data_IF_718934381003
#
_entry.id   IF_718934381003
#
_cell.length_a   1.000
_cell.length_b   1.000
_cell.length_c   1.000
_cell.angle_alpha   90.00
_cell.angle_beta   90.00
_cell.angle_gamma   90.00
#
_symmetry.space_group_name_H-M   'P 1'
#
loop_
_entity.id
_entity.type
_entity.pdbx_description
1 polymer ?
#
# COMPACT_ATOMS: atom_id res chain seq x y z
N UNK A 1 57.50 -4.62 16.76
CA UNK A 1 56.45 -5.78 16.81
C UNK A 1 55.47 -5.62 17.33
N UNK A 2 54.02 -5.48 16.12
CA UNK A 2 52.83 -4.99 16.48
C UNK A 2 52.43 -6.23 17.62
N UNK A 3 51.95 -5.85 18.13
CA UNK A 3 52.01 -6.94 19.31
C UNK A 3 50.18 -7.66 18.85
N UNK A 4 50.39 -8.69 18.82
CA UNK A 4 49.63 -9.88 18.23
C UNK A 4 47.95 -9.63 18.64
N UNK A 5 47.71 -8.93 20.41
CA UNK A 5 46.74 -8.91 21.01
C UNK A 5 45.72 -7.68 20.41
N UNK A 6 46.83 -6.55 19.75
CA UNK A 6 46.37 -5.45 19.74
C UNK A 6 45.35 -5.62 17.82
N UNK A 7 46.25 -6.37 17.32
CA UNK A 7 45.55 -6.89 15.98
C UNK A 7 44.02 -8.06 16.13
N UNK A 8 44.26 -8.36 17.14
CA UNK A 8 42.79 -9.43 17.28
C UNK A 8 41.63 -8.36 18.44
N UNK A 9 41.82 -7.15 19.30
CA UNK A 9 40.44 -6.60 19.14
C UNK A 9 40.04 -5.71 18.33
N UNK A 10 41.16 -4.74 17.20
CA UNK A 10 41.23 -4.37 15.97
C UNK A 10 40.21 -5.60 15.08
N UNK A 11 40.36 -6.85 14.84
CA UNK A 11 39.22 -7.72 13.90
C UNK A 11 38.10 -7.90 15.01
N UNK A 12 38.15 -8.22 15.70
CA UNK A 12 36.44 -8.53 16.62
C UNK A 12 35.62 -7.30 16.59
N UNK A 13 36.37 -5.82 16.98
CA UNK A 13 35.55 -4.80 16.57
C UNK A 13 34.98 -4.41 14.85
N UNK A 14 35.50 -4.99 14.17
CA UNK A 14 35.34 -5.09 12.69
C UNK A 14 34.05 -6.11 12.16
N UNK A 15 34.44 -6.93 12.81
CA UNK A 15 33.08 -8.21 12.99
C UNK A 15 31.84 -7.81 13.37
N UNK A 16 31.66 -6.69 14.50
CA UNK A 16 30.53 -6.12 14.92
C UNK A 16 29.87 -5.20 14.01
N UNK A 17 30.67 -4.57 13.34
CA UNK A 17 30.00 -3.05 12.97
C UNK A 17 29.46 -3.66 11.69
N UNK A 18 29.49 -5.13 10.83
CA UNK A 18 29.16 -5.08 9.42
C UNK A 18 27.70 -6.10 9.81
N UNK A 19 27.26 -6.35 10.45
CA UNK A 19 25.88 -6.70 10.57
C UNK A 19 24.88 -5.17 10.05
N UNK A 20 24.88 -5.06 8.78
CA UNK A 20 23.98 -4.91 8.11
C UNK A 20 22.46 -4.94 8.14
N UNK A 21 21.75 -4.37 9.32
CA UNK A 21 20.55 -4.63 8.75
C UNK A 21 19.52 -4.68 7.73
N UNK A 22 19.83 -5.52 6.64
CA UNK A 22 18.71 -5.37 5.45
C UNK A 22 18.11 -5.05 6.14
N UNK A 23 17.69 -3.87 5.33
CA UNK A 23 15.94 -3.23 5.49
C UNK A 23 15.42 -3.82 4.47
N UNK A 24 14.78 -5.29 5.10
CA UNK A 24 13.88 -6.11 4.86
C UNK A 24 12.75 -5.39 3.85
N UNK A 25 12.38 -4.74 2.64
CA UNK A 25 11.14 -4.55 1.57
C UNK A 25 10.25 -5.53 2.28
N UNK A 26 9.38 -4.70 2.88
CA UNK A 26 8.05 -5.07 3.05
C UNK A 26 7.42 -6.73 2.19
N UNK A 27 7.45 -7.68 2.87
CA UNK A 27 7.21 -8.84 1.68
C UNK A 27 5.84 -8.46 1.72
N UNK A 28 4.69 -9.49 0.86
CA UNK A 28 3.31 -9.12 1.00
C UNK A 28 2.67 -9.39 2.39
N UNK A 29 1.50 -9.44 2.62
CA UNK A 29 0.75 -10.09 3.54
C UNK A 29 0.82 -11.20 3.31
N UNK A 30 0.68 -12.37 4.15
CA UNK A 30 1.04 -13.62 4.00
C UNK A 30 -0.07 -14.35 5.33
N UNK A 31 -0.29 -15.34 5.21
CA UNK A 31 -0.40 -16.07 6.35
C UNK A 31 0.54 -16.22 7.33
N UNK A 32 0.47 -16.29 8.54
CA UNK A 32 1.14 -16.35 9.81
C UNK A 32 1.86 -17.64 10.17
N UNK A 33 3.06 -17.09 9.95
CA UNK A 33 4.24 -18.90 9.45
C UNK A 33 3.85 -19.60 11.54
N UNK A 34 3.32 -19.12 12.43
CA UNK A 34 3.16 -19.92 14.03
C UNK A 34 1.70 -20.37 13.85
N UNK A 35 1.01 -19.62 12.93
CA UNK A 35 -0.90 -19.49 13.21
C UNK A 35 -1.55 -19.19 12.08
N UNK A 36 -1.33 -20.11 10.74
CA UNK A 36 -2.11 -19.82 9.75
C UNK A 36 -3.21 -19.41 9.66
N UNK A 37 -3.87 -19.65 10.37
CA UNK A 37 -5.27 -19.06 10.92
C UNK A 37 -5.38 -16.77 10.84
N UNK A 38 -4.59 -16.60 11.18
CA UNK A 38 -3.68 -15.02 11.13
C UNK A 38 -2.83 -14.80 9.82
N UNK A 39 -2.93 -13.11 10.13
CA UNK A 39 -2.07 -12.84 9.04
C UNK A 39 -0.73 -12.31 9.85
N UNK A 40 0.29 -12.25 8.75
CA UNK A 40 1.49 -11.75 8.93
C UNK A 40 2.19 -10.70 8.48
N UNK A 41 2.88 -9.59 8.55
CA UNK A 41 2.86 -8.14 7.79
C UNK A 41 4.31 -7.77 8.26
N UNK A 42 5.24 -7.75 7.55
CA UNK A 42 7.18 -7.50 7.80
C UNK A 42 7.21 -8.22 8.84
N UNK A 43 7.14 -9.74 8.40
CA UNK A 43 7.19 -10.88 9.53
C UNK A 43 6.89 -10.89 10.98
N UNK A 44 5.43 -9.41 11.55
CA UNK A 44 5.23 -9.39 12.84
C UNK A 44 3.36 -10.24 12.22
N UNK A 45 3.19 -10.91 13.21
CA UNK A 45 1.67 -10.61 13.20
C UNK A 45 0.69 -9.70 13.23
N UNK A 46 -0.32 -9.79 12.63
CA UNK A 46 -1.06 -8.17 11.86
C UNK A 46 -2.80 -8.68 12.08
N UNK A 47 -3.05 -8.31 12.62
CA UNK A 47 -5.09 -8.46 12.41
C UNK A 47 -5.59 -7.34 11.24
N UNK A 48 -5.75 -7.91 10.55
CA UNK A 48 -6.47 -6.90 9.37
C UNK A 48 -7.79 -6.14 9.53
N UNK A 49 -7.56 -4.98 10.36
CA UNK A 49 -8.47 -3.69 10.75
C UNK A 49 -9.00 -2.65 9.40
N UNK A 50 -9.92 -2.92 9.24
CA UNK A 50 -10.91 -1.86 7.93
C UNK A 50 -11.74 -2.43 7.77
N UNK A 51 -12.58 -0.94 7.09
CA UNK A 51 -14.11 -0.97 7.01
C UNK A 51 -13.66 0.49 5.57
N UNK A 52 -15.26 0.28 5.18
CA UNK A 52 -15.09 1.39 4.58
C UNK A 52 -16.96 2.15 4.19
N UNK A 53 -16.90 3.18 4.12
CA UNK A 53 -18.00 3.87 3.54
C UNK A 53 -18.75 3.29 2.38
N UNK A 54 -17.92 3.05 1.32
CA UNK A 54 -18.30 2.62 -0.28
C UNK A 54 -18.06 1.18 -0.68
N UNK A 55 -17.72 1.24 -1.38
CA UNK A 55 -16.77 0.37 -1.94
C UNK A 55 -16.24 0.42 -2.93
N UNK A 56 -16.49 1.52 -3.48
CA UNK A 56 -15.55 1.84 -4.80
C UNK A 56 -15.18 3.33 -4.66
N UNK A 57 -14.09 3.45 -3.06
CA UNK A 57 -13.41 4.44 -2.80
C UNK A 57 -11.92 5.09 -3.68
N UNK A 58 -11.63 4.00 -4.45
CA UNK A 58 -10.88 5.13 -5.52
C UNK A 58 -11.42 6.05 -6.43
N UNK A 59 -12.98 5.69 -6.86
CA UNK A 59 -13.62 6.35 -7.60
C UNK A 59 -14.10 8.10 -7.21
N UNK A 60 -14.05 8.65 -5.61
CA UNK A 60 -13.97 9.07 -4.51
C UNK A 60 -13.59 10.69 -5.17
N UNK A 61 -14.19 11.57 -5.12
CA UNK A 61 -13.34 13.05 -5.27
C UNK A 61 -12.41 13.80 -4.00
N UNK A 62 -11.23 13.69 -4.15
CA UNK A 62 -10.25 13.53 -3.27
C UNK A 62 -10.32 14.05 -1.94
N UNK A 63 -11.06 15.10 -1.67
CA UNK A 63 -11.46 15.50 -0.46
C UNK A 63 -11.88 14.52 0.31
N UNK A 64 -13.43 14.20 -0.34
CA UNK A 64 -14.08 12.88 0.52
C UNK A 64 -12.99 11.65 0.50
N UNK A 65 -12.48 11.14 -0.36
CA UNK A 65 -11.49 9.97 0.00
C UNK A 65 -10.48 10.53 1.45
N UNK A 66 -9.83 11.77 0.92
CA UNK A 66 -8.59 11.82 2.36
C UNK A 66 -9.63 12.37 3.69
N UNK A 67 -11.03 12.86 3.72
CA UNK A 67 -11.14 12.92 5.08
C UNK A 67 -11.56 11.08 5.48
N UNK A 68 -12.34 10.51 4.68
CA UNK A 68 -12.40 8.65 4.88
C UNK A 68 -10.96 8.08 5.44
N UNK A 69 -10.27 8.37 4.69
CA UNK A 69 -8.93 7.99 5.00
C UNK A 69 -8.34 8.21 6.32
N UNK A 70 -8.06 9.14 6.51
CA UNK A 70 -7.97 10.04 7.96
C UNK A 70 -8.98 9.64 8.96
N UNK A 71 -10.13 9.33 8.82
CA UNK A 71 -10.74 9.06 10.30
C UNK A 71 -10.36 7.61 10.01
N UNK A 72 -10.42 6.96 9.35
CA UNK A 72 -9.73 5.27 9.31
C UNK A 72 -8.38 5.18 9.74
N UNK A 73 -7.59 5.87 9.87
CA UNK A 73 -6.38 5.38 10.38
C UNK A 73 -6.61 6.15 11.88
N UNK A 74 -7.19 7.48 12.47
CA UNK A 74 -7.71 7.80 13.62
C UNK A 74 -7.84 6.49 14.24
N UNK A 75 -9.04 5.40 13.55
CA UNK A 75 -9.81 4.59 14.41
C UNK A 75 -9.16 3.78 14.39
N UNK A 76 -7.90 3.44 14.39
CA UNK A 76 -6.65 2.61 13.77
C UNK A 76 -7.32 1.19 12.91
N UNK A 77 -7.53 1.25 11.73
CA UNK A 77 -7.43 0.47 10.98
C UNK A 77 -6.16 0.54 9.67
N UNK A 78 -6.02 -0.51 9.65
CA UNK A 78 -5.08 -0.83 8.22
C UNK A 78 -4.77 -1.22 7.12
N UNK A 79 -6.07 -1.60 6.37
CA UNK A 79 -6.63 -1.61 5.09
C UNK A 79 -8.02 -1.55 5.16
N UNK A 80 -8.20 -0.91 3.89
CA UNK A 80 -9.57 -0.46 3.09
C UNK A 80 -9.73 -1.36 2.27
N UNK A 81 -11.40 -1.83 1.74
CA UNK A 81 -11.00 -2.56 0.60
C UNK A 81 -12.03 -1.69 -0.26
N UNK A 82 -11.46 -2.08 -1.97
CA UNK A 82 -12.02 -1.39 -3.00
C UNK A 82 -12.33 -2.28 -3.94
N UNK A 83 -13.44 -2.10 -4.76
CA UNK A 83 -14.28 -2.80 -5.83
C UNK A 83 -13.41 -1.77 -7.13
N UNK A 84 -12.90 -2.08 -7.85
CA UNK A 84 -12.61 -1.37 -9.19
C UNK A 84 -14.06 -1.16 -10.10
N UNK A 85 -14.98 -0.80 -9.61
CA UNK A 85 -16.05 -0.23 -10.29
C UNK A 85 -16.30 1.02 -11.03
N UNK A 86 -16.99 1.08 -11.95
CA UNK A 86 -17.21 1.71 -13.21
C UNK A 86 -18.70 2.50 -13.30
N UNK A 87 -19.31 1.56 -12.37
CA UNK A 87 -20.27 1.87 -12.52
C UNK A 87 -21.00 3.09 -12.06
N UNK A 88 -21.82 4.11 -13.19
CA UNK A 88 -22.38 5.32 -13.35
C UNK A 88 -23.50 5.40 -11.71
N UNK A 89 -22.78 5.64 -10.69
CA UNK A 89 -24.01 5.11 -9.59
C UNK A 89 -24.45 6.98 -8.78
N UNK A 90 -23.09 7.96 -8.43
CA UNK A 90 -23.24 8.86 -7.39
C UNK A 90 -23.14 9.86 -8.88
N UNK A 91 -22.31 9.71 -10.26
CA UNK A 91 -22.35 11.24 -11.28
C UNK A 91 -20.92 11.74 -11.07
N UNK A 92 -19.78 10.83 -10.56
CA UNK A 92 -18.26 11.08 -10.58
C UNK A 92 -17.44 10.25 -10.97
N UNK A 93 -18.34 9.11 -11.20
CA UNK A 93 -17.22 7.40 -11.48
C UNK A 93 -17.21 7.83 -12.85
N UNK A 94 -15.64 7.21 -13.36
CA UNK A 94 -15.00 7.24 -14.28
C UNK A 94 -15.03 5.78 -15.12
N UNK A 95 -14.96 5.57 -16.69
CA UNK A 95 -14.61 4.53 -17.19
C UNK A 95 -13.15 4.46 -17.57
N UNK A 96 -12.70 3.26 -17.80
CA UNK A 96 -11.55 3.09 -17.79
C UNK A 96 -10.75 3.34 -19.16
N UNK A 97 -11.91 3.33 -20.40
CA UNK A 97 -11.79 3.86 -21.70
C UNK A 97 -11.55 4.91 -22.06
N UNK A 98 -11.25 5.67 -22.83
CA UNK A 98 -11.87 6.54 -23.68
C UNK A 98 -13.05 6.72 -24.41
N UNK A 99 -14.11 7.79 -23.51
CA UNK A 99 -15.26 7.98 -24.79
C UNK A 99 -14.85 8.95 -26.17
N UNK A 100 -15.54 8.60 -26.90
CA UNK A 100 -15.43 9.10 -28.31
C UNK A 100 -16.49 10.35 -28.34
N UNK A 101 -16.89 11.56 -29.20
CA UNK A 101 -18.02 12.11 -29.61
C UNK A 101 -18.96 11.46 -29.85
N UNK A 102 -18.80 9.91 -30.09
CA UNK A 102 -19.91 9.31 -30.75
C UNK A 102 -20.35 8.22 -29.45
N UNK A 103 -20.13 8.38 -28.10
CA UNK A 103 -20.47 8.16 -27.19
C UNK A 103 -20.11 7.00 -26.81
N UNK A 104 -19.42 6.09 -27.98
CA UNK A 104 -18.69 5.04 -27.22
C UNK A 104 -17.43 5.15 -26.82
N UNK A 105 -16.86 3.54 -25.83
CA UNK A 105 -15.49 3.94 -25.35
C UNK A 105 -14.63 3.42 -26.82
N UNK A 106 -13.38 3.76 -27.10
CA UNK A 106 -12.34 3.23 -27.49
C UNK A 106 -11.15 2.30 -26.56
N UNK A 107 -11.28 1.19 -27.04
CA UNK A 107 -10.69 0.12 -25.92
C UNK A 107 -9.13 -0.01 -25.96
N UNK A 108 -9.03 0.69 -27.04
CA UNK A 108 -6.97 0.93 -27.27
C UNK A 108 -6.77 1.76 -26.57
N UNK A 109 -7.78 2.98 -26.38
CA UNK A 109 -6.99 4.26 -25.55
C UNK A 109 -7.47 4.35 -24.00
N UNK A 110 -6.76 4.47 -23.01
CA UNK A 110 -7.35 4.42 -22.25
C UNK A 110 -7.66 5.85 -21.56
N UNK A 111 -8.84 6.34 -20.39
CA UNK A 111 -9.04 7.41 -19.98
C UNK A 111 -7.85 7.62 -18.33
N UNK A 112 -6.99 8.60 -18.88
CA UNK A 112 -6.69 8.69 -17.77
C UNK A 112 -6.02 9.51 -16.50
N UNK A 113 -7.93 10.11 -16.72
CA UNK A 113 -8.27 10.66 -15.24
C UNK A 113 -8.69 9.32 -14.78
N UNK A 114 -8.73 7.82 -14.91
CA UNK A 114 -9.51 6.99 -14.24
C UNK A 114 -8.49 6.35 -13.83
N UNK A 115 -6.87 5.98 -14.57
CA UNK A 115 -6.39 6.15 -13.86
C UNK A 115 -5.22 6.86 -12.94
N UNK A 116 -5.41 7.76 -13.05
CA UNK A 116 -4.64 8.83 -12.35
C UNK A 116 -5.28 8.77 -10.39
N UNK A 117 -6.64 8.84 -10.78
CA UNK A 117 -7.50 8.55 -9.90
C UNK A 117 -7.23 7.16 -8.81
N UNK A 118 -7.02 6.19 -9.56
CA UNK A 118 -6.79 5.01 -9.21
C UNK A 118 -5.05 4.93 -8.21
N UNK A 119 -4.46 6.04 -8.69
CA UNK A 119 -2.98 6.18 -8.51
C UNK A 119 -2.90 6.74 -7.44
N UNK A 120 -3.68 7.80 -7.59
CA UNK A 120 -3.97 9.13 -6.46
C UNK A 120 -4.25 8.34 -5.05
N UNK A 121 -5.39 7.34 -5.21
CA UNK A 121 -5.76 6.47 -4.29
C UNK A 121 -4.83 5.76 -3.65
N UNK A 122 -4.16 4.59 -4.44
CA UNK A 122 -3.01 4.07 -4.15
C UNK A 122 -2.16 4.86 -3.35
N UNK A 123 -1.44 6.00 -3.29
CA UNK A 123 -0.77 6.84 -2.92
C UNK A 123 -0.86 7.47 -1.64
N UNK A 124 -2.45 7.67 -1.22
CA UNK A 124 -2.75 8.20 0.07
C UNK A 124 -3.39 7.44 0.57
N UNK A 125 -3.52 5.59 0.00
CA UNK A 125 -3.59 5.11 1.43
C UNK A 125 -1.76 4.38 1.95
N UNK A 126 -0.95 4.37 0.96
CA UNK A 126 0.27 4.63 1.34
C UNK A 126 0.97 4.87 2.39
N UNK A 127 0.25 6.44 2.82
CA UNK A 127 1.01 7.23 3.21
C UNK A 127 0.48 7.11 4.94
N UNK A 128 -0.50 6.23 4.97
CA UNK A 128 -1.57 5.83 6.24
C UNK A 128 -1.14 5.12 6.65
#
# INVERSE_FOLDING_TARGET
>A
MLNIKFISILFSALLFGACHTLKKTAGPIKPWTENQWFWEYKDEPVMLLGASSDDNLFQWPAEMLLHHLDSMKAAGANYVRNTMSDRSDRGFELYPYKQLDNGKYDLNNWNDNYWDRFRFFLEETAKR
#
